data_IF_321318015393
#
_entry.id   IF_321318015393
#
_cell.length_a   1.000
_cell.length_b   1.000
_cell.length_c   1.000
_cell.angle_alpha   90.00
_cell.angle_beta   90.00
_cell.angle_gamma   90.00
#
_symmetry.space_group_name_H-M   'P 1'
#
loop_
_entity.id
_entity.type
_entity.pdbx_description
1 polymer ?
#
# COMPACT_ATOMS: atom_id res chain seq x y z
N UNK A 1 14.73 16.59 -17.48
CA UNK A 1 14.34 15.97 -16.51
C UNK A 1 13.85 17.02 -15.60
N UNK A 2 12.77 17.08 -15.28
CA UNK A 2 12.06 18.14 -14.28
C UNK A 2 12.23 18.01 -13.13
N UNK A 3 13.27 18.71 -12.72
CA UNK A 3 13.84 18.82 -11.13
C UNK A 3 12.53 19.73 -10.45
N UNK A 4 11.89 19.33 -8.96
CA UNK A 4 11.60 20.49 -7.94
C UNK A 4 9.94 19.68 -8.16
N UNK A 5 9.29 18.92 -8.59
CA UNK A 5 8.36 17.83 -8.91
C UNK A 5 8.59 16.70 -7.40
N UNK A 6 7.05 17.39 -6.70
CA UNK A 6 7.39 16.39 -5.61
C UNK A 6 5.74 15.48 -5.73
N UNK A 7 6.35 14.21 -4.95
CA UNK A 7 5.76 12.93 -5.52
C UNK A 7 5.27 12.05 -4.43
N UNK A 8 4.09 11.35 -4.29
CA UNK A 8 3.25 10.47 -3.34
C UNK A 8 2.96 9.45 -3.95
N UNK A 9 3.16 8.15 -3.30
CA UNK A 9 2.13 6.86 -4.36
C UNK A 9 1.57 6.77 -3.23
N UNK A 10 0.52 6.02 -3.75
CA UNK A 10 -0.26 5.23 -2.31
C UNK A 10 -0.45 3.17 -2.98
N UNK A 11 -0.90 2.71 -2.40
CA UNK A 11 -1.59 1.64 -3.33
C UNK A 11 -2.91 1.12 -2.39
N UNK A 12 -3.33 0.06 -3.42
CA UNK A 12 -4.83 -0.55 -2.93
C UNK A 12 -4.87 -1.48 -3.30
N UNK A 13 -5.38 -2.48 -3.45
CA UNK A 13 -6.00 -3.41 -4.10
C UNK A 13 -7.09 -3.70 -4.52
N UNK A 14 -7.57 -4.18 -6.08
CA UNK A 14 -8.68 -4.96 -6.23
C UNK A 14 -9.11 -6.16 -6.72
N UNK A 15 -10.26 -6.58 -6.43
CA UNK A 15 -11.25 -8.32 -6.41
C UNK A 15 -11.40 -8.03 -7.42
N UNK A 16 -12.17 -9.48 -8.06
CA UNK A 16 -12.68 -9.88 -9.58
C UNK A 16 -14.06 -10.15 -8.67
N UNK A 17 -14.84 -10.39 -9.53
CA UNK A 17 -15.57 -8.98 -10.33
C UNK A 17 -15.62 -7.74 -9.83
N UNK A 18 -14.93 -6.52 -10.80
CA UNK A 18 -14.89 -5.49 -10.45
C UNK A 18 -16.43 -4.78 -10.22
N UNK A 19 -16.79 -3.94 -8.78
CA UNK A 19 -17.93 -3.41 -9.25
C UNK A 19 -17.94 -2.00 -9.38
N UNK A 20 -18.29 -1.83 -10.96
CA UNK A 20 -18.18 -0.75 -11.95
C UNK A 20 -18.19 0.41 -10.93
N UNK A 21 -19.47 0.52 -10.66
CA UNK A 21 -20.08 2.07 -10.81
C UNK A 21 -19.23 2.55 -9.49
N UNK A 22 -18.91 1.89 -8.23
CA UNK A 22 -17.87 2.69 -7.33
C UNK A 22 -16.50 2.64 -7.76
N UNK A 23 -16.06 2.06 -8.94
CA UNK A 23 -14.69 2.37 -9.55
C UNK A 23 -14.73 2.98 -10.36
N UNK A 24 -15.93 3.67 -11.04
CA UNK A 24 -15.69 5.59 -12.25
C UNK A 24 -15.89 6.02 -11.08
N UNK A 25 -16.47 6.27 -10.09
CA UNK A 25 -16.56 7.03 -8.68
C UNK A 25 -15.30 7.33 -8.59
N UNK A 26 -14.52 6.24 -8.07
CA UNK A 26 -13.17 6.26 -7.94
C UNK A 26 -12.40 7.49 -8.44
N UNK A 27 -12.23 6.77 -10.29
CA UNK A 27 -11.68 7.57 -11.15
C UNK A 27 -12.30 9.00 -11.60
N UNK A 28 -13.26 9.41 -11.36
CA UNK A 28 -13.86 10.76 -11.46
C UNK A 28 -13.72 11.52 -10.45
N UNK A 29 -13.32 11.03 -9.07
CA UNK A 29 -12.97 11.84 -8.20
C UNK A 29 -11.01 12.19 -7.65
N UNK A 30 -10.78 11.22 -8.39
CA UNK A 30 -9.54 11.46 -8.82
C UNK A 30 -9.22 12.72 -10.00
N UNK A 31 -10.11 12.39 -10.97
CA UNK A 31 -9.70 13.02 -12.14
C UNK A 31 -10.08 14.79 -11.98
N UNK A 32 -10.99 14.27 -11.07
CA UNK A 32 -11.01 16.24 -10.79
C UNK A 32 -10.48 17.16 -9.80
N UNK A 33 -10.25 16.23 -9.05
CA UNK A 33 -9.39 16.64 -7.93
C UNK A 33 -8.31 16.79 -8.61
N UNK A 34 -7.48 16.77 -9.82
CA UNK A 34 -6.15 16.83 -10.54
C UNK A 34 -6.46 18.10 -11.33
N UNK A 35 -7.67 18.08 -11.84
CA UNK A 35 -8.13 19.19 -12.94
C UNK A 35 -8.29 20.67 -12.15
N UNK A 36 -8.89 20.37 -10.55
CA UNK A 36 -8.86 21.48 -9.66
C UNK A 36 -7.44 22.10 -8.93
N UNK A 37 -6.21 21.46 -9.02
CA UNK A 37 -5.26 22.15 -9.08
C UNK A 37 -4.34 22.51 -10.07
N UNK A 38 -3.41 23.38 -10.42
CA UNK A 38 -2.43 23.50 -11.57
C UNK A 38 -1.04 22.89 -10.88
N UNK A 39 -0.52 22.34 -11.66
CA UNK A 39 0.45 21.54 -11.81
C UNK A 39 0.71 19.94 -11.37
N UNK A 40 -0.63 19.48 -11.78
CA UNK A 40 -1.19 18.08 -10.72
C UNK A 40 -1.20 17.20 -12.49
N UNK A 41 -0.85 17.11 -13.83
CA UNK A 41 -1.22 16.15 -14.54
C UNK A 41 -0.23 15.83 -15.30
N UNK A 42 0.64 15.21 -14.26
CA UNK A 42 1.44 14.03 -13.97
C UNK A 42 0.90 13.02 -13.24
N UNK A 43 -0.02 12.99 -12.80
CA UNK A 43 -0.73 12.22 -11.79
C UNK A 43 -1.03 10.62 -11.93
N UNK A 44 -1.53 9.90 -11.96
CA UNK A 44 -1.81 8.66 -12.02
C UNK A 44 -3.00 8.29 -10.88
N UNK A 45 -3.79 7.25 -11.55
CA UNK A 45 -4.32 5.80 -10.56
C UNK A 45 -4.34 4.92 -11.47
N UNK A 46 -3.67 3.99 -11.46
CA UNK A 46 -3.79 2.93 -12.20
C UNK A 46 -3.94 1.57 -11.80
N UNK A 47 -4.53 0.52 -12.26
CA UNK A 47 -5.45 -1.06 -12.23
C UNK A 47 -4.05 -1.72 -12.77
N UNK A 48 -3.46 -2.84 -12.00
CA UNK A 48 -2.30 -4.07 -12.61
C UNK A 48 -2.83 -4.94 -12.78
N UNK A 49 -3.15 -5.42 -14.24
CA UNK A 49 -4.01 -6.93 -14.47
C UNK A 49 -3.09 -7.65 -14.97
N UNK A 50 -2.31 -8.75 -13.89
CA UNK A 50 -1.76 -9.85 -14.44
C UNK A 50 -1.82 -11.25 -13.90
N UNK A 51 -2.05 -12.23 -14.26
CA UNK A 51 -2.29 -13.41 -14.06
C UNK A 51 -1.19 -13.19 -12.56
N UNK A 52 -2.14 -14.33 -11.18
CA UNK A 52 -1.72 -14.20 -10.19
C UNK A 52 -1.31 -15.38 -9.60
N UNK A 53 -1.76 -16.80 -10.20
CA UNK A 53 -2.08 -17.88 -10.09
C UNK A 53 -0.37 -18.38 -9.85
N UNK A 54 0.79 -17.88 -10.75
CA UNK A 54 2.07 -18.85 -10.43
C UNK A 54 2.54 -17.86 -9.01
N UNK A 55 2.00 -16.75 -8.68
CA UNK A 55 2.67 -16.07 -7.55
C UNK A 55 1.64 -17.03 -6.08
N UNK A 56 0.74 -17.51 -6.22
CA UNK A 56 -0.19 -18.27 -5.29
C UNK A 56 0.08 -19.50 -5.12
N UNK A 57 0.57 -20.30 -6.04
CA UNK A 57 1.14 -21.45 -6.09
C UNK A 57 2.77 -21.23 -4.74
N UNK A 58 3.18 -20.69 -4.57
CA UNK A 58 4.33 -20.43 -3.64
C UNK A 58 3.41 -20.28 -2.56
N UNK A 59 4.03 -21.04 -1.59
CA UNK A 59 3.24 -20.66 -0.01
C UNK A 59 3.42 -19.77 1.22
N UNK A 60 2.51 -19.30 1.79
CA UNK A 60 2.39 -17.48 2.17
C UNK A 60 3.86 -17.66 3.22
N UNK A 61 4.39 -18.56 3.60
CA UNK A 61 5.76 -18.47 4.31
C UNK A 61 6.57 -19.08 3.86
N UNK A 62 6.53 -19.39 2.52
CA UNK A 62 8.45 -19.72 2.22
C UNK A 62 8.81 -18.34 1.70
N UNK A 63 8.14 -17.24 1.71
CA UNK A 63 9.46 -16.25 1.62
C UNK A 63 9.33 -15.00 2.43
N UNK A 64 9.58 -13.75 2.26
CA UNK A 64 9.26 -12.56 3.31
C UNK A 64 8.02 -12.10 2.31
N UNK A 65 7.63 -12.00 0.91
CA UNK A 65 6.57 -11.27 0.33
C UNK A 65 5.43 -11.74 1.03
N UNK A 66 4.72 -11.03 1.53
CA UNK A 66 3.49 -11.62 1.65
C UNK A 66 1.68 -10.97 0.63
N UNK A 67 2.24 -10.17 -0.04
CA UNK A 67 1.03 -10.09 -1.01
C UNK A 67 0.59 -10.90 -2.16
N UNK A 68 0.50 -12.16 -1.37
CA UNK A 68 0.02 -13.36 -2.49
C UNK A 68 -1.51 -13.63 -2.65
N UNK A 69 -2.34 -12.63 -2.75
CA UNK A 69 -3.89 -12.98 -3.42
C UNK A 69 -4.28 -13.13 -3.92
N UNK A 70 -5.68 -13.34 -4.65
CA UNK A 70 -6.52 -13.75 -5.52
C UNK A 70 -6.84 -11.86 -5.82
N UNK A 71 -6.30 -11.37 -6.16
CA UNK A 71 -6.38 -9.36 -6.29
C UNK A 71 -5.55 -9.05 -7.11
N UNK A 72 -5.56 -7.92 -7.67
CA UNK A 72 -4.49 -7.24 -8.16
C UNK A 72 -4.13 -5.98 -7.53
N UNK A 73 -3.08 -5.24 -7.62
CA UNK A 73 -2.49 -4.51 -7.26
C UNK A 73 -3.21 -2.70 -8.04
N UNK A 74 -3.97 -2.18 -7.06
CA UNK A 74 -3.73 -0.47 -7.84
C UNK A 74 -2.77 0.28 -6.82
N UNK A 75 -2.85 1.59 -7.91
CA UNK A 75 -1.86 2.33 -7.59
C UNK A 75 -2.07 3.61 -7.78
N UNK A 76 -1.66 4.39 -6.85
CA UNK A 76 -2.14 5.72 -6.81
C UNK A 76 -0.86 6.33 -6.87
N UNK A 77 -0.57 7.53 -8.14
CA UNK A 77 0.71 8.90 -7.64
C UNK A 77 0.73 9.76 -7.95
N UNK A 78 0.49 10.90 -7.32
CA UNK A 78 0.44 12.09 -7.32
C UNK A 78 1.87 12.88 -7.82
N UNK A 79 1.67 13.69 -8.38
CA UNK A 79 3.09 14.48 -8.84
C UNK A 79 2.29 15.42 -9.17
N UNK A 80 3.12 16.74 -8.23
CA UNK A 80 2.63 18.19 -7.92
C UNK A 80 3.81 19.16 -7.54
N UNK A 81 3.40 20.86 -8.26
CA UNK A 81 5.20 21.42 -7.75
C UNK A 81 4.66 22.36 -6.92
N UNK A 82 3.66 22.69 -5.98
CA UNK A 82 3.30 24.15 -5.41
C UNK A 82 2.90 23.33 -3.73
N UNK A 83 3.83 22.96 -3.58
CA UNK A 83 4.10 23.02 -2.11
C UNK A 83 2.64 22.96 -0.71
N UNK A 84 1.67 24.40 -1.03
CA UNK A 84 0.78 24.48 -0.24
C UNK A 84 -0.07 23.29 -0.81
N UNK A 85 -0.28 22.33 -1.36
CA UNK A 85 -1.34 21.24 -1.67
C UNK A 85 -0.67 19.86 -0.48
N UNK A 86 0.83 19.95 -0.19
CA UNK A 86 1.65 19.02 0.62
C UNK A 86 0.32 18.07 1.57
N UNK A 87 -0.59 18.82 2.33
CA UNK A 87 -1.14 18.01 3.46
C UNK A 87 -2.56 18.03 2.80
N UNK A 88 -3.06 18.06 2.14
CA UNK A 88 -4.22 18.11 1.28
C UNK A 88 -4.42 16.63 0.72
N UNK A 89 -3.56 16.71 -1.14
CA UNK A 89 -2.44 15.51 -1.31
C UNK A 89 -2.42 14.50 -0.30
N UNK A 90 -1.82 14.65 0.47
CA UNK A 90 -1.50 13.10 1.59
C UNK A 90 -3.02 12.83 1.79
N UNK A 91 -3.76 13.68 2.57
CA UNK A 91 -5.36 13.35 3.17
C UNK A 91 -6.16 12.50 1.77
N UNK A 92 -6.04 13.29 0.86
CA UNK A 92 -6.59 12.85 -0.55
C UNK A 92 -6.15 11.15 -0.78
N UNK A 93 -5.02 10.90 -0.67
CA UNK A 93 -4.18 9.76 -1.18
C UNK A 93 -5.25 8.95 -0.06
N UNK A 94 -4.46 9.18 0.87
CA UNK A 94 -5.08 8.31 1.78
C UNK A 94 -6.55 7.85 2.10
N UNK A 95 -7.41 8.66 1.36
CA UNK A 95 -8.58 8.94 1.48
C UNK A 95 -9.45 7.60 0.03
N UNK A 96 -8.64 8.36 -0.68
CA UNK A 96 -8.67 7.47 -2.06
C UNK A 96 -8.03 5.92 -1.81
N UNK A 97 -6.92 5.53 -1.73
CA UNK A 97 -6.90 4.45 -1.45
C UNK A 97 -7.52 3.75 -0.54
N UNK A 98 -7.94 3.95 0.50
CA UNK A 98 -8.79 3.28 1.38
C UNK A 98 -10.29 3.04 0.73
N UNK A 99 -10.79 4.18 0.29
CA UNK A 99 -11.98 3.97 -0.75
C UNK A 99 -11.87 2.69 -1.74
N UNK A 100 -10.72 2.57 -2.57
CA UNK A 100 -10.32 1.41 -3.21
C UNK A 100 -10.39 0.00 -2.63
N UNK A 101 -9.91 0.19 -1.71
CA UNK A 101 -9.93 -1.36 -0.12
C UNK A 101 -11.25 -1.43 0.03
N UNK A 102 -12.49 -0.10 0.56
CA UNK A 102 -13.21 -1.06 1.28
C UNK A 102 -14.54 -1.20 0.08
N UNK A 103 -14.53 -0.50 -1.57
CA UNK A 103 -15.42 -0.81 -2.43
C UNK A 103 -14.97 -1.87 -3.47
N UNK A 104 -14.15 -2.25 -3.94
CA UNK A 104 -13.13 -2.90 -4.57
C UNK A 104 -12.41 -4.15 -4.25
N UNK A 105 -11.52 -4.02 -3.53
CA UNK A 105 -10.75 -4.54 -2.37
C UNK A 105 -11.15 -5.63 -2.06
N UNK A 106 -9.92 -6.54 -1.40
CA UNK A 106 -10.47 -7.47 -0.58
C UNK A 106 -11.16 -6.91 0.55
N UNK A 107 -10.96 -5.97 1.51
CA UNK A 107 -11.48 -5.56 1.96
C UNK A 107 -13.15 -5.49 2.05
N UNK A 108 -13.84 -4.91 1.42
CA UNK A 108 -14.98 -5.67 0.57
C UNK A 108 -15.38 -6.93 0.46
N UNK A 109 -14.78 -7.62 0.37
CA UNK A 109 -15.08 -9.31 0.05
C UNK A 109 -15.11 -10.19 1.70
N UNK A 110 -13.96 -9.69 2.28
CA UNK A 110 -13.50 -10.73 3.78
C UNK A 110 -13.70 -10.39 4.66
N UNK A 111 -14.44 -8.82 5.01
CA UNK A 111 -14.82 -8.72 6.31
C UNK A 111 -13.65 -8.64 7.10
N UNK A 112 -12.55 -8.19 6.82
CA UNK A 112 -11.24 -7.61 7.27
C UNK A 112 -10.08 -8.50 8.00
N UNK A 113 -9.25 -8.01 7.89
CA UNK A 113 -7.83 -8.87 8.64
C UNK A 113 -7.56 -10.17 8.80
N UNK A 114 -6.19 -10.46 8.68
CA UNK A 114 -5.78 -11.74 7.93
C UNK A 114 -4.82 -12.52 9.23
N UNK A 115 -5.44 -13.08 9.50
CA UNK A 115 -5.21 -14.30 10.49
C UNK A 115 -4.22 -15.27 9.82
N UNK A 116 -4.54 -15.63 8.54
CA UNK A 116 -3.69 -16.79 7.81
C UNK A 116 -3.38 -16.85 6.33
N UNK A 117 -3.94 -15.41 5.50
CA UNK A 117 -4.03 -15.69 4.22
C UNK A 117 -3.32 -14.03 4.08
N UNK A 118 -3.19 -13.75 2.57
CA UNK A 118 -1.94 -12.87 1.90
C UNK A 118 -2.42 -10.94 2.72
N UNK A 119 -1.40 -10.11 2.77
CA UNK A 119 -1.77 -9.17 3.50
C UNK A 119 -2.38 -8.22 2.73
N UNK A 120 -2.84 -7.99 1.69
CA UNK A 120 -3.22 -6.93 0.69
C UNK A 120 -2.78 -5.89 0.44
N UNK A 121 -1.54 -5.60 0.33
CA UNK A 121 -0.66 -4.50 0.61
C UNK A 121 0.51 -4.87 -0.66
N UNK A 122 1.08 -3.65 -1.15
CA UNK A 122 2.14 -4.05 -1.47
C UNK A 122 3.15 -2.85 -1.07
N UNK A 123 3.84 -3.48 0.32
CA UNK A 123 4.72 -1.89 0.84
C UNK A 123 5.50 -1.43 0.10
N UNK A 124 5.94 -1.37 -1.06
CA UNK A 124 6.90 -0.83 -1.96
C UNK A 124 6.52 0.42 -2.26
N UNK A 125 5.13 0.69 -2.50
CA UNK A 125 4.58 1.41 -2.87
C UNK A 125 3.56 2.49 -1.98
N UNK A 126 3.04 1.62 -0.64
CA UNK A 126 2.52 2.71 0.34
C UNK A 126 3.36 3.92 0.78
N UNK A 127 2.80 4.99 0.75
CA UNK A 127 2.50 6.45 1.13
C UNK A 127 3.19 6.44 2.73
N UNK A 128 2.99 5.76 3.77
CA UNK A 128 3.06 5.97 4.93
C UNK A 128 3.11 4.73 5.53
N UNK A 129 3.97 4.73 6.51
CA UNK A 129 4.41 3.43 7.56
C UNK A 129 2.89 2.65 8.19
N UNK A 130 3.07 1.43 7.64
CA UNK A 130 1.82 0.49 8.01
C UNK A 130 2.54 -0.43 9.30
N UNK A 131 1.46 -1.40 9.94
CA UNK A 131 2.09 -1.84 10.86
C UNK A 131 2.93 -3.10 10.41
N UNK A 132 3.95 -3.13 11.55
CA UNK A 132 4.79 -4.61 10.86
C UNK A 132 4.10 -5.65 10.20
N UNK A 133 3.04 -6.04 11.83
CA UNK A 133 2.01 -6.79 11.01
C UNK A 133 0.99 -6.68 9.89
N UNK A 134 0.80 -5.69 9.36
CA UNK A 134 -0.16 -5.48 7.93
C UNK A 134 1.32 -5.68 7.09
N UNK A 135 2.19 -5.32 7.03
CA UNK A 135 2.97 -5.42 6.05
C UNK A 135 3.37 -7.19 6.23
N UNK A 136 3.78 -7.66 6.55
CA UNK A 136 4.62 -8.94 6.46
C UNK A 136 3.63 -9.81 7.08
N UNK A 137 2.64 -9.85 8.06
CA UNK A 137 1.43 -10.62 8.00
C UNK A 137 2.17 -12.04 8.63
N UNK A 138 2.12 -13.07 8.49
CA UNK A 138 2.51 -14.44 9.12
C UNK A 138 4.04 -14.48 9.54
N UNK A 139 4.23 -13.94 7.85
CA UNK A 139 5.98 -13.97 7.85
C UNK A 139 6.93 -13.32 9.09
N UNK A 140 6.03 -11.91 9.66
CA UNK A 140 6.96 -10.92 10.90
C UNK A 140 7.41 -11.62 11.56
N UNK A 141 7.40 -13.13 12.20
CA UNK A 141 7.80 -13.62 13.10
C UNK A 141 9.48 -14.36 12.91
N UNK A 142 9.63 -14.72 11.45
CA UNK A 142 10.95 -15.12 11.10
C UNK A 142 11.55 -14.09 11.09
N UNK A 143 10.76 -12.67 10.51
CA UNK A 143 11.98 -12.14 10.17
C UNK A 143 12.05 -11.26 11.33
N UNK A 144 11.41 -10.87 12.64
CA UNK A 144 11.51 -10.66 13.66
C UNK A 144 13.23 -11.32 14.33
N UNK A 145 13.31 -12.66 14.29
CA UNK A 145 14.88 -13.73 14.66
C UNK A 145 15.49 -13.12 13.89
N UNK A 146 15.44 -13.26 12.29
CA UNK A 146 16.55 -12.58 11.53
C UNK A 146 17.30 -11.01 11.99
N UNK A 147 16.22 -10.39 12.38
CA UNK A 147 16.48 -8.61 12.76
C UNK A 147 17.44 -8.90 13.67
N UNK A 148 16.68 -9.75 14.83
CA UNK A 148 17.74 -10.09 16.02
C UNK A 148 19.03 -9.90 15.63
N UNK A 149 19.42 -11.60 15.30
CA UNK A 149 20.37 -12.12 14.87
C UNK A 149 21.34 -10.95 13.59
N UNK A 150 20.67 -10.27 12.98
CA UNK A 150 21.92 -9.64 12.25
C UNK A 150 21.92 -8.10 12.33
N UNK A 151 21.20 -7.45 13.17
CA UNK A 151 20.84 -5.81 13.46
C UNK A 151 20.15 -6.04 14.99
N UNK A 152 20.86 -6.66 15.66
CA UNK A 152 20.38 -6.23 16.89
C UNK A 152 20.56 -5.12 17.81
N UNK A 153 21.05 -4.09 17.57
CA UNK A 153 20.94 -2.78 17.67
C UNK A 153 20.01 -1.71 16.79
N UNK A 154 18.94 -2.26 16.19
CA UNK A 154 18.32 -1.47 15.66
C UNK A 154 18.81 -0.55 14.76
N UNK A 155 20.09 -0.46 14.11
CA UNK A 155 20.89 0.31 13.20
C UNK A 155 19.48 0.84 11.73
N UNK A 156 19.03 -0.38 11.78
CA UNK A 156 18.35 -0.34 10.20
C UNK A 156 16.57 -0.12 10.48
N UNK A 157 15.76 1.25 10.85
CA UNK A 157 15.01 1.26 11.51
C UNK A 157 13.93 1.84 10.74
N UNK A 158 14.13 2.12 9.30
CA UNK A 158 12.94 2.62 8.88
C UNK A 158 11.80 2.23 8.15
N UNK A 159 10.89 3.25 7.97
CA UNK A 159 9.29 2.98 7.18
C UNK A 159 8.25 1.71 8.24
N UNK A 160 8.65 0.14 7.49
CA UNK A 160 7.81 -0.59 8.45
C UNK A 160 8.85 -1.58 9.06
N UNK A 161 9.75 -0.96 10.29
CA UNK A 161 10.57 -1.18 10.89
C UNK A 161 9.74 -2.34 11.69
N UNK A 162 10.76 -3.40 11.70
CA UNK A 162 10.24 -5.49 11.74
C UNK A 162 10.77 -5.01 13.37
N UNK A 163 11.88 -4.57 13.87
CA UNK A 163 12.28 -4.69 15.15
C UNK A 163 11.10 -4.92 16.45
N UNK A 164 10.96 -5.64 17.31
CA UNK A 164 9.99 -5.30 18.35
C UNK A 164 10.34 -4.33 19.15
N UNK A 165 9.31 -3.58 19.68
CA UNK A 165 9.92 -2.71 20.78
C UNK A 165 10.22 -2.95 21.55
N UNK A 166 11.59 -2.68 21.97
CA UNK A 166 12.13 -3.01 23.62
C UNK A 166 11.37 -2.19 24.25
N UNK A 167 10.15 -2.91 25.58
CA UNK A 167 9.28 -2.05 26.83
C UNK A 167 11.20 -2.18 27.29
N UNK A 168 11.39 -0.93 27.80
CA UNK A 168 12.38 -0.56 28.47
C UNK A 168 12.22 -1.43 29.43
N UNK A 169 13.59 -1.87 29.80
CA UNK A 169 14.50 -2.00 31.37
C UNK A 169 14.96 -0.94 31.58
N UNK A 170 13.86 0.22 31.99
CA UNK A 170 14.27 1.33 32.67
C UNK A 170 13.82 1.08 34.13
#
# INVERSE_FOLDING_TARGET
>A
MDHGIRRLMGSGNITMPLDIEPMLQTAETFWEFCESRDGMGKSVLAIEFFPTDKIREVPQDATAYANRGDYYDAMTSFAWENPAYDSEIRQFNRSLCKRIRETNGYSATAGGHWSKGPVGVYINIEADSISPKDAWGVNLHRLRELKKKFDPNNVFNKWHGIAEDTAGTG
#
